data_IF_139216202721
#
_entry.id   IF_139216202721
#
_cell.length_a   1.000
_cell.length_b   1.000
_cell.length_c   1.000
_cell.angle_alpha   90.00
_cell.angle_beta   90.00
_cell.angle_gamma   90.00
#
_symmetry.space_group_name_H-M   'P 1'
#
loop_
_entity.id
_entity.type
_entity.pdbx_description
1 polymer ?
#
# COMPACT_ATOMS: atom_id res chain seq x y z
N UNK A 1 7.99 36.93 -4.23
CA UNK A 1 7.92 35.43 -4.54
C UNK A 1 8.08 34.45 -3.42
N UNK A 2 7.47 33.77 -2.42
CA UNK A 2 7.50 33.03 -1.53
C UNK A 2 8.33 31.91 -2.33
N UNK A 3 9.31 30.96 -1.92
CA UNK A 3 9.46 29.70 -2.39
C UNK A 3 9.29 28.71 -1.39
N UNK A 4 7.57 28.37 -2.07
CA UNK A 4 7.08 26.99 -1.53
C UNK A 4 7.74 25.95 -2.12
N UNK A 5 8.48 25.64 -1.16
CA UNK A 5 9.08 24.55 -1.83
C UNK A 5 8.44 22.85 -1.44
N UNK A 6 7.26 22.85 -1.28
CA UNK A 6 6.39 21.88 -1.31
C UNK A 6 6.75 20.82 -0.83
N UNK A 7 7.28 20.53 0.43
CA UNK A 7 8.23 19.47 1.54
C UNK A 7 6.78 19.42 1.95
N UNK A 8 5.93 18.08 1.96
CA UNK A 8 5.21 17.94 3.52
C UNK A 8 6.59 17.48 4.44
N UNK A 9 6.05 18.07 5.57
CA UNK A 9 7.01 18.25 6.56
C UNK A 9 7.04 16.94 6.96
N UNK A 10 8.04 15.96 7.50
CA UNK A 10 8.05 14.79 8.08
C UNK A 10 7.27 14.91 9.15
N UNK A 11 6.40 14.13 9.50
CA UNK A 11 5.30 13.59 10.85
C UNK A 11 5.77 14.41 11.81
N UNK A 12 5.34 15.03 12.52
CA UNK A 12 5.60 15.99 13.45
C UNK A 12 6.24 14.72 15.06
N UNK A 13 6.80 14.63 15.67
CA UNK A 13 7.44 14.05 16.31
C UNK A 13 6.24 13.72 17.27
N UNK A 14 5.33 14.37 17.68
CA UNK A 14 4.35 14.08 19.03
C UNK A 14 3.37 13.06 17.80
N UNK A 15 2.89 13.35 16.68
CA UNK A 15 2.60 12.64 15.81
C UNK A 15 2.70 11.01 15.71
N UNK A 16 3.88 11.11 15.49
CA UNK A 16 4.63 9.60 15.60
C UNK A 16 4.82 8.91 17.33
N UNK A 17 4.99 9.58 18.03
CA UNK A 17 4.49 9.07 19.15
C UNK A 17 3.43 8.89 19.66
N UNK A 18 2.26 9.57 19.01
CA UNK A 18 0.58 9.08 19.44
C UNK A 18 0.11 8.01 18.62
N UNK A 19 0.82 7.94 17.33
CA UNK A 19 0.79 6.51 16.36
C UNK A 19 1.18 5.59 17.25
N UNK A 20 2.60 5.69 17.69
CA UNK A 20 3.45 4.51 17.97
C UNK A 20 3.03 3.59 19.44
N UNK A 21 2.68 4.87 20.50
CA UNK A 21 2.87 4.73 22.09
C UNK A 21 1.47 3.70 22.34
N UNK A 22 0.46 3.94 21.74
CA UNK A 22 -1.02 3.21 21.96
C UNK A 22 -0.35 1.16 21.82
N UNK A 23 -0.22 1.12 20.82
CA UNK A 23 0.11 -0.33 19.70
C UNK A 23 1.36 -0.68 21.22
N UNK A 24 2.68 -0.20 21.18
CA UNK A 24 3.83 -0.69 22.06
C UNK A 24 3.47 -1.16 23.29
N UNK A 25 2.58 -0.05 24.14
CA UNK A 25 2.26 -0.31 25.46
C UNK A 25 0.97 -1.41 25.57
N UNK A 26 0.32 -1.61 24.42
CA UNK A 26 -0.87 -2.61 24.45
C UNK A 26 -0.22 -4.15 25.24
N UNK A 27 -1.11 -5.11 25.32
CA UNK A 27 -0.72 -6.32 25.84
C UNK A 27 -0.08 -6.91 24.68
N UNK A 28 -0.57 -6.97 23.29
CA UNK A 28 -0.17 -7.72 22.78
C UNK A 28 0.44 -6.16 21.13
N UNK A 29 1.87 -6.31 21.23
CA UNK A 29 2.50 -4.84 20.86
C UNK A 29 2.35 -5.13 19.09
N UNK A 30 2.14 -4.16 18.70
CA UNK A 30 1.75 -3.56 17.66
C UNK A 30 2.85 -2.24 17.11
N UNK A 31 2.92 -1.70 15.78
CA UNK A 31 3.36 -0.66 15.45
C UNK A 31 2.37 -0.47 14.00
N UNK A 32 1.60 1.01 13.67
CA UNK A 32 0.64 0.91 12.49
C UNK A 32 1.80 1.02 11.38
N UNK A 33 1.30 0.11 10.06
CA UNK A 33 2.47 0.24 8.76
C UNK A 33 2.29 1.24 8.11
N UNK A 34 1.84 2.82 8.51
CA UNK A 34 2.16 3.77 8.21
C UNK A 34 3.43 3.95 8.42
N UNK A 35 4.13 3.96 9.38
CA UNK A 35 5.14 4.13 10.05
C UNK A 35 6.34 3.35 9.30
N UNK A 36 6.48 2.51 8.23
CA UNK A 36 7.28 2.16 7.26
C UNK A 36 7.88 3.27 6.22
N UNK A 37 7.03 3.85 5.54
CA UNK A 37 7.05 4.57 4.55
C UNK A 37 7.68 5.96 4.92
N UNK A 38 9.07 6.40 5.79
CA UNK A 38 9.99 7.10 5.70
C UNK A 38 10.84 7.12 4.35
N UNK A 39 11.79 7.88 4.05
CA UNK A 39 12.15 8.18 2.65
C UNK A 39 13.28 6.72 2.57
N UNK A 40 13.93 6.53 3.81
CA UNK A 40 14.97 4.63 3.76
C UNK A 40 13.26 3.56 3.76
N UNK A 41 12.61 3.73 4.30
CA UNK A 41 11.41 2.72 4.24
C UNK A 41 10.96 2.75 2.81
N UNK A 42 10.71 3.72 2.04
CA UNK A 42 10.39 3.93 0.46
C UNK A 42 11.38 2.82 -0.23
N UNK A 43 12.23 3.27 -0.08
CA UNK A 43 13.37 2.47 -0.96
C UNK A 43 13.95 1.24 -0.44
N UNK A 44 13.67 0.96 0.62
CA UNK A 44 14.18 -0.72 1.17
C UNK A 44 12.55 -1.42 0.08
N UNK A 45 11.34 -0.45 0.15
CA UNK A 45 10.25 -1.06 -0.66
C UNK A 45 10.45 -1.49 -1.92
N UNK A 46 11.19 -0.52 -2.49
CA UNK A 46 11.59 -0.87 -3.64
C UNK A 46 12.28 -1.53 -4.02
N UNK A 47 13.65 -1.87 -3.17
CA UNK A 47 14.56 -3.25 -3.12
C UNK A 47 13.55 -4.16 -2.92
N UNK A 48 12.61 -4.48 -1.79
CA UNK A 48 11.56 -5.67 -1.87
C UNK A 48 11.09 -6.34 -2.90
N UNK A 49 10.84 -4.71 -4.00
CA UNK A 49 9.94 -4.87 -5.15
C UNK A 49 10.47 -6.12 -6.54
N UNK A 50 12.30 -5.80 -6.49
CA UNK A 50 13.12 -6.50 -7.09
C UNK A 50 13.44 -7.69 -7.26
N UNK A 51 13.47 -8.62 -5.33
CA UNK A 51 13.64 -9.65 -5.16
C UNK A 51 13.49 -10.44 -5.94
N UNK A 52 13.92 -12.05 -5.89
CA UNK A 52 13.48 -13.07 -6.97
C UNK A 52 12.17 -13.72 -5.59
N UNK A 53 12.28 -13.42 -4.85
CA UNK A 53 11.08 -13.89 -4.05
C UNK A 53 10.10 -13.62 -3.93
N UNK A 54 10.02 -12.04 -4.04
CA UNK A 54 9.27 -11.05 -4.21
C UNK A 54 8.02 -11.21 -5.53
N UNK A 55 7.70 -12.32 -5.66
CA UNK A 55 6.79 -12.27 -6.87
C UNK A 55 5.65 -11.46 -7.24
N UNK A 56 5.01 -10.38 -6.37
CA UNK A 56 3.57 -9.97 -6.39
C UNK A 56 4.44 -8.99 -7.56
N UNK A 57 4.77 -8.22 -7.44
CA UNK A 57 5.17 -7.08 -8.12
C UNK A 57 5.42 -7.39 -9.69
N UNK A 58 6.24 -8.61 -10.04
CA UNK A 58 6.65 -8.67 -11.09
C UNK A 58 5.78 -9.84 -11.65
N UNK A 59 4.41 -10.21 -11.14
CA UNK A 59 3.26 -10.64 -11.55
C UNK A 59 2.34 -10.10 -11.78
N UNK A 60 2.10 -8.92 -11.33
CA UNK A 60 1.18 -7.54 -11.44
C UNK A 60 1.55 -7.17 -12.69
N UNK A 61 2.73 -6.87 -13.07
CA UNK A 61 3.42 -6.58 -14.22
C UNK A 61 3.48 -7.13 -15.09
N UNK A 62 3.63 -8.48 -15.00
CA UNK A 62 2.97 -9.29 -16.13
C UNK A 62 1.76 -9.07 -16.88
N UNK A 63 0.75 -9.09 -16.04
CA UNK A 63 -0.84 -9.60 -15.95
C UNK A 63 -1.08 -8.03 -16.81
N UNK A 64 -0.86 -6.76 -15.96
CA UNK A 64 -1.51 -5.68 -16.67
C UNK A 64 -1.44 -5.56 -18.24
N UNK A 65 -0.58 -5.86 -18.80
CA UNK A 65 -0.52 -5.23 -20.24
C UNK A 65 -1.18 -6.31 -21.08
N UNK A 66 -1.51 -7.45 -20.16
CA UNK A 66 -2.74 -8.45 -20.99
C UNK A 66 -4.41 -8.30 -20.89
N UNK A 67 -4.38 -6.70 -20.21
CA UNK A 67 -5.35 -6.79 -19.66
C UNK A 67 -5.92 -6.01 -21.24
N UNK A 68 -7.90 -6.26 -21.93
CA UNK A 68 -8.50 -6.02 -23.24
C UNK A 68 -8.59 -4.39 -22.75
N UNK A 69 -9.06 -4.00 -23.87
CA UNK A 69 -9.26 -2.54 -24.62
C UNK A 69 -10.61 -2.28 -23.02
N UNK A 70 -11.34 -3.22 -22.94
CA UNK A 70 -12.80 -2.50 -22.35
C UNK A 70 -12.76 -2.83 -21.00
N UNK A 71 -11.44 -3.25 -20.54
CA UNK A 71 -10.97 -2.61 -19.02
C UNK A 71 -11.37 -0.91 -18.49
N UNK A 72 -11.15 -0.51 -19.84
CA UNK A 72 -11.61 1.03 -19.50
C UNK A 72 -12.92 1.13 -20.12
N UNK A 73 -13.78 1.99 -19.78
CA UNK A 73 -15.11 2.06 -20.27
C UNK A 73 -14.90 2.20 -22.31
N UNK A 74 -15.75 2.08 -22.79
CA UNK A 74 -16.29 2.04 -23.84
C UNK A 74 -16.34 3.59 -24.65
N UNK A 75 -15.59 4.46 -25.24
CA UNK A 75 -15.56 5.78 -25.79
C UNK A 75 -15.56 6.86 -24.43
N UNK A 76 -14.72 6.45 -23.31
CA UNK A 76 -14.50 7.02 -22.51
C UNK A 76 -13.02 8.43 -22.92
N UNK A 77 -13.82 9.01 -23.07
CA UNK A 77 -12.53 10.48 -22.81
C UNK A 77 -12.38 11.66 -21.96
N UNK A 78 -11.67 11.98 -22.00
CA UNK A 78 -11.04 13.00 -20.71
C UNK A 78 -12.00 12.39 -19.70
N UNK A 79 -11.25 11.24 -18.91
CA UNK A 79 -11.55 10.55 -18.10
C UNK A 79 -10.29 10.62 -17.10
N UNK A 80 -10.73 10.52 -15.61
CA UNK A 80 -9.68 10.79 -14.40
C UNK A 80 -9.36 9.20 -14.19
N UNK A 81 -7.96 9.34 -14.07
CA UNK A 81 -7.38 8.22 -13.26
C UNK A 81 -7.15 8.84 -11.78
N UNK A 82 -7.42 7.63 -10.62
CA UNK A 82 -7.44 7.66 -9.33
C UNK A 82 -6.56 6.67 -8.87
N UNK A 83 -5.96 6.65 -8.74
CA UNK A 83 -4.81 5.72 -7.77
C UNK A 83 -4.93 5.66 -6.65
N UNK A 84 -4.87 4.58 -5.85
CA UNK A 84 -5.06 4.61 -4.44
C UNK A 84 -3.61 3.97 -4.08
N UNK A 85 -2.72 4.39 -3.38
CA UNK A 85 -1.62 4.17 -2.80
C UNK A 85 -0.07 4.02 -4.06
N UNK A 86 -0.59 5.30 -4.60
CA UNK A 86 0.18 5.62 -5.91
C UNK A 86 1.33 6.66 -5.77
N UNK A 87 2.27 5.83 -5.77
CA UNK A 87 3.99 6.30 -5.29
C UNK A 87 4.34 6.45 -6.20
N UNK A 88 4.39 5.57 -7.39
CA UNK A 88 5.15 5.65 -8.83
C UNK A 88 4.20 5.65 -9.41
N UNK A 89 4.43 5.93 -11.19
CA UNK A 89 3.81 5.78 -12.29
C UNK A 89 3.64 4.46 -12.95
N UNK A 90 4.30 4.02 -12.68
CA UNK A 90 5.04 2.65 -13.18
C UNK A 90 3.60 1.69 -13.62
N UNK A 91 2.28 0.94 -12.49
CA UNK A 91 1.79 0.44 -12.97
C UNK A 91 0.47 1.25 -13.62
N UNK A 92 0.53 2.52 -12.89
CA UNK A 92 -0.75 3.45 -14.25
C UNK A 92 -0.77 3.55 -15.39
N UNK A 93 0.33 3.44 -16.05
CA UNK A 93 0.98 3.95 -17.28
C UNK A 93 0.38 2.39 -18.22
N UNK A 94 0.07 1.29 -17.75
CA UNK A 94 -0.50 0.29 -18.54
C UNK A 94 -2.42 0.97 -18.88
N UNK A 95 -2.78 1.77 -18.28
CA UNK A 95 -3.91 2.52 -18.23
C UNK A 95 -3.88 4.04 -18.47
N UNK A 96 -2.92 4.63 -18.29
CA UNK A 96 -2.52 5.81 -19.36
C UNK A 96 -2.19 5.86 -20.59
N UNK A 97 -1.34 5.05 -20.74
CA UNK A 97 -0.87 5.01 -21.98
C UNK A 97 -1.03 3.68 -23.17
N UNK A 98 -2.78 4.04 -22.77
CA UNK A 98 -3.55 3.28 -23.75
C UNK A 98 -4.33 3.69 -25.05
N UNK A 99 -4.01 3.25 -26.01
CA UNK A 99 -4.50 3.71 -27.26
C UNK A 99 -5.90 4.82 -27.40
N UNK A 100 -5.61 5.95 -27.54
CA UNK A 100 -6.70 6.91 -27.35
C UNK A 100 -7.00 8.16 -26.64
N UNK A 101 -5.76 7.40 -25.79
CA UNK A 101 -5.49 8.36 -24.83
C UNK A 101 -7.01 8.48 -23.61
N UNK A 102 -7.50 7.33 -23.03
CA UNK A 102 -8.63 7.67 -22.71
C UNK A 102 -8.79 8.67 -21.22
N UNK A 103 -7.69 9.13 -20.56
CA UNK A 103 -7.45 9.59 -19.43
C UNK A 103 -7.04 11.17 -19.87
N UNK A 104 -7.26 12.40 -19.38
CA UNK A 104 -6.92 13.62 -19.63
C UNK A 104 -6.76 14.00 -17.98
N UNK A 105 -6.53 13.52 -16.97
CA UNK A 105 -6.21 13.66 -15.55
C UNK A 105 -5.95 12.32 -15.13
N UNK A 106 -4.99 12.71 -14.21
CA UNK A 106 -4.50 11.33 -13.51
C UNK A 106 -3.92 11.72 -11.70
N UNK A 107 -4.93 11.43 -11.26
CA UNK A 107 -4.96 11.89 -9.59
C UNK A 107 -4.19 10.85 -8.69
N UNK A 108 -2.72 10.91 -8.31
CA UNK A 108 -2.41 9.55 -7.17
C UNK A 108 -2.73 9.70 -5.92
N UNK A 109 -3.06 9.26 -5.48
CA UNK A 109 -3.09 9.09 -3.54
C UNK A 109 -1.98 8.43 -3.25
N UNK A 110 -1.11 9.24 -2.02
CA UNK A 110 -0.37 8.61 -1.40
C UNK A 110 -0.31 9.25 -0.25
N UNK A 111 0.89 8.93 1.12
CA UNK A 111 1.17 9.61 2.05
C UNK A 111 2.72 9.92 1.67
N UNK A 112 3.18 9.03 0.95
CA UNK A 112 4.71 9.55 0.00
C UNK A 112 5.03 11.10 -0.75
N UNK A 113 4.89 12.25 0.22
CA UNK A 113 4.73 13.18 -0.41
C UNK A 113 5.93 13.62 -1.32
N UNK A 114 7.06 13.40 -0.77
CA UNK A 114 8.06 13.47 -2.12
C UNK A 114 8.58 12.27 -3.27
N UNK A 115 7.39 11.32 -2.68
CA UNK A 115 7.61 10.43 -3.85
C UNK A 115 6.32 11.00 -5.40
N UNK A 116 5.11 11.52 -4.54
CA UNK A 116 4.43 12.11 -5.56
C UNK A 116 4.68 13.34 -6.22
N UNK A 117 5.42 14.34 -5.66
CA UNK A 117 6.05 15.45 -6.17
C UNK A 117 7.39 14.88 -7.26
N UNK A 118 8.07 14.37 -7.11
CA UNK A 118 9.02 13.60 -8.04
C UNK A 118 8.58 12.94 -9.12
N UNK A 119 7.09 12.25 -9.23
CA UNK A 119 6.45 11.68 -10.07
C UNK A 119 6.09 12.54 -11.03
N UNK A 120 5.07 13.73 -10.41
CA UNK A 120 4.92 14.77 -10.83
C UNK A 120 5.50 15.34 -12.39
N UNK A 121 6.83 15.59 -11.43
CA UNK A 121 8.03 16.12 -12.59
C UNK A 121 8.10 15.22 -13.74
N UNK A 122 8.45 13.76 -13.13
CA UNK A 122 8.61 12.93 -14.63
C UNK A 122 7.58 12.99 -15.23
N UNK A 123 6.40 12.76 -15.18
CA UNK A 123 5.02 13.04 -15.77
C UNK A 123 4.97 13.91 -16.68
N UNK A 124 4.66 15.56 -16.31
CA UNK A 124 4.91 16.48 -16.99
C UNK A 124 6.09 16.36 -17.97
N UNK A 125 6.92 15.41 -18.31
CA UNK A 125 7.99 15.25 -19.33
C UNK A 125 7.34 14.42 -20.58
N UNK A 126 7.22 13.27 -19.77
CA UNK A 126 6.45 12.40 -20.85
C UNK A 126 5.15 12.36 -20.98
N UNK A 127 4.65 12.74 -19.99
CA UNK A 127 2.50 12.61 -20.82
C UNK A 127 2.28 14.23 -20.63
N UNK A 128 3.19 14.84 -21.50
CA UNK A 128 2.44 16.77 -21.02
C UNK A 128 1.10 16.87 -21.87
N UNK A 129 0.24 16.07 -21.94
CA UNK A 129 -1.09 16.11 -22.29
C UNK A 129 -2.06 15.93 -20.99
N UNK A 130 -0.99 15.28 -20.08
CA UNK A 130 -1.73 14.47 -19.06
C UNK A 130 -1.74 15.91 -17.85
N UNK A 131 -3.15 15.97 -17.39
CA UNK A 131 -3.03 17.05 -15.53
C UNK A 131 -2.66 15.59 -15.00
N UNK A 132 -1.76 15.98 -14.20
CA UNK A 132 -1.54 15.00 -13.51
C UNK A 132 -1.47 15.62 -11.58
N UNK A 133 -2.20 15.74 -11.06
CA UNK A 133 -3.41 15.58 -9.79
C UNK A 133 -2.82 15.34 -8.60
N UNK A 134 -1.67 15.07 -7.73
CA UNK A 134 -1.25 14.62 -6.75
C UNK A 134 -2.38 15.15 -5.76
N UNK A 135 -2.42 13.76 -4.67
CA UNK A 135 -3.04 13.99 -3.57
C UNK A 135 -2.32 13.21 -2.23
N UNK A 136 -1.44 14.32 -1.54
CA UNK A 136 -1.15 13.62 -0.18
C UNK A 136 -2.02 13.53 0.69
N UNK A 137 -2.36 11.90 1.06
CA UNK A 137 -2.87 11.92 2.39
C UNK A 137 -3.33 9.93 2.40
N UNK A 138 -3.86 9.63 3.58
CA UNK A 138 -4.30 8.46 3.69
C UNK A 138 -5.57 8.22 3.13
N UNK A 139 -5.42 7.41 2.13
CA UNK A 139 -6.91 6.99 1.59
C UNK A 139 -7.52 6.22 2.25
N UNK A 140 -6.97 6.13 3.36
CA UNK A 140 -8.23 5.49 4.88
C UNK A 140 -9.32 6.12 5.31
N UNK A 141 -8.89 7.55 5.13
CA UNK A 141 -9.61 8.72 5.62
C UNK A 141 -10.27 9.31 4.35
N UNK A 142 -11.33 10.04 5.01
CA UNK A 142 -12.06 11.01 3.79
C UNK A 142 -10.96 11.83 3.39
N UNK A 143 -11.33 12.03 2.07
CA UNK A 143 -10.15 12.54 1.13
C UNK A 143 -11.29 13.81 0.40
N UNK A 144 -10.78 14.77 0.34
CA UNK A 144 -10.99 15.87 -0.54
C UNK A 144 -10.57 15.81 -1.79
N UNK A 145 -11.45 14.97 -2.80
CA UNK A 145 -10.36 15.16 -4.12
C UNK A 145 -10.44 16.37 -4.94
N UNK A 146 -9.45 16.44 -5.62
CA UNK A 146 -10.02 18.12 -6.36
C UNK A 146 -11.06 17.87 -7.77
N UNK A 147 -12.01 18.75 -7.84
CA UNK A 147 -12.84 18.78 -9.00
C UNK A 147 -12.50 18.77 -9.95
N UNK A 148 -12.55 17.62 -10.57
CA UNK A 148 -12.54 17.50 -11.90
C UNK A 148 -13.10 16.98 -13.11
N UNK A 149 -13.81 17.51 -13.75
CA UNK A 149 -14.71 17.07 -15.01
C UNK A 149 -14.64 15.55 -15.80
N UNK A 150 -15.06 14.99 -15.11
CA UNK A 150 -15.02 13.53 -16.17
C UNK A 150 -15.37 12.34 -15.67
N UNK A 151 -14.94 11.36 -16.10
CA UNK A 151 -15.81 10.21 -15.55
C UNK A 151 -14.34 9.33 -14.78
N UNK A 152 -14.73 9.14 -13.60
CA UNK A 152 -13.63 8.76 -12.82
C UNK A 152 -13.60 7.12 -12.91
N UNK A 153 -12.15 6.85 -13.12
CA UNK A 153 -12.18 4.77 -12.85
C UNK A 153 -10.76 5.45 -11.93
N UNK A 154 -11.19 4.00 -10.48
CA UNK A 154 -10.30 3.48 -9.58
C UNK A 154 -9.03 2.60 -9.77
N UNK A 155 -8.10 2.65 -9.35
CA UNK A 155 -6.96 2.12 -9.98
C UNK A 155 -6.25 1.48 -8.12
N UNK A 156 -6.02 0.37 -7.78
CA UNK A 156 -5.38 -0.28 -6.69
C UNK A 156 -4.67 -1.17 -6.77
N UNK A 157 -3.49 -0.94 -7.15
CA UNK A 157 -3.01 -2.17 -7.41
C UNK A 157 -1.80 -2.66 -6.39
N UNK A 158 -0.94 -3.67 -6.47
CA UNK A 158 0.09 -3.72 -5.43
C UNK A 158 -0.20 -4.68 -4.26
N UNK A 159 -1.83 -5.35 -4.90
CA UNK A 159 -2.12 -6.21 -3.71
C UNK A 159 -2.30 -5.38 -1.90
N UNK A 160 -2.61 -3.70 -2.20
CA UNK A 160 -2.63 -3.02 -0.79
C UNK A 160 -3.67 -3.69 -0.55
N UNK A 161 -4.78 -3.78 -0.89
CA UNK A 161 -5.85 -4.20 0.01
C UNK A 161 -5.49 -5.38 0.83
N UNK A 162 -4.89 -6.31 0.50
CA UNK A 162 -3.88 -6.89 1.50
C UNK A 162 -3.97 -6.68 3.02
N UNK A 163 -3.35 -5.40 2.71
CA UNK A 163 -2.63 -4.80 4.35
C UNK A 163 -3.67 -4.26 5.22
N UNK A 164 -5.09 -4.48 4.61
CA UNK A 164 -6.62 -3.89 5.21
C UNK A 164 -7.22 -5.77 5.74
N UNK A 165 -7.63 -5.41 7.00
CA UNK A 165 -8.87 -6.68 7.72
C UNK A 165 -9.50 -6.19 6.58
N UNK A 166 -10.54 -7.50 6.87
CA UNK A 166 -11.77 -7.28 5.83
C UNK A 166 -12.93 -6.23 6.29
N UNK A 167 -13.00 -5.84 7.07
CA UNK A 167 -13.58 -4.87 7.41
C UNK A 167 -13.09 -3.78 7.29
N UNK A 168 -11.87 -2.95 7.41
CA UNK A 168 -11.05 -1.79 6.43
C UNK A 168 -11.20 -1.89 5.12
N UNK A 169 -11.04 -3.23 4.49
CA UNK A 169 -11.25 -3.35 3.17
C UNK A 169 -12.57 -3.22 2.55
N UNK A 170 -13.57 -3.67 3.69
CA UNK A 170 -14.71 -2.89 3.00
C UNK A 170 -15.55 -1.60 3.22
N UNK A 171 -14.71 -0.93 4.10
CA UNK A 171 -14.95 0.36 4.27
C UNK A 171 -14.13 1.29 3.40
N UNK A 172 -12.67 1.03 3.59
CA UNK A 172 -12.12 1.64 1.69
C UNK A 172 -12.75 1.13 0.49
N UNK A 173 -13.19 0.24 0.13
CA UNK A 173 -13.89 0.09 -1.02
C UNK A 173 -15.11 0.80 -1.00
N UNK A 174 -15.79 1.31 -0.29
CA UNK A 174 -17.11 1.76 -0.06
C UNK A 174 -16.71 3.54 -0.24
N UNK A 175 -15.73 3.54 0.15
CA UNK A 175 -15.43 5.25 0.68
C UNK A 175 -15.14 5.49 -1.30
N UNK A 176 -13.91 4.87 -1.59
CA UNK A 176 -13.16 5.12 -2.90
C UNK A 176 -15.13 5.07 -3.90
N UNK A 177 -15.78 4.25 -3.56
CA UNK A 177 -17.19 4.08 -4.54
C UNK A 177 -17.56 5.53 -4.61
N UNK A 178 -18.06 5.78 -2.91
CA UNK A 178 -18.45 7.20 -3.02
C UNK A 178 -17.98 8.83 -3.50
N UNK A 179 -16.50 8.20 -3.46
CA UNK A 179 -15.54 9.47 -4.23
C UNK A 179 -15.39 9.33 -5.49
N UNK A 180 -15.60 8.03 -6.42
CA UNK A 180 -15.35 7.95 -7.81
C UNK A 180 -16.79 8.23 -8.30
N UNK A 181 -17.98 8.28 -7.51
CA UNK A 181 -19.08 8.02 -7.87
C UNK A 181 -20.07 7.21 -8.65
N UNK A 182 -21.29 7.22 -9.03
CA UNK A 182 -22.06 6.02 -9.99
C UNK A 182 -21.66 5.70 -11.42
N UNK A 183 -21.94 4.67 -11.65
CA UNK A 183 -21.12 3.80 -12.96
C UNK A 183 -19.44 4.02 -12.98
N UNK A 184 -18.85 4.04 -11.85
CA UNK A 184 -17.76 4.47 -12.27
C UNK A 184 -16.93 3.08 -12.26
N UNK A 185 -15.47 2.91 -12.88
CA UNK A 185 -15.40 1.68 -12.78
C UNK A 185 -13.76 1.32 -11.53
N UNK A 186 -13.33 0.49 -10.94
CA UNK A 186 -12.45 0.13 -10.38
C UNK A 186 -11.64 -0.77 -10.98
N UNK A 187 -10.51 -0.68 -10.71
CA UNK A 187 -8.95 -2.09 -11.14
C UNK A 187 -8.58 -2.55 -9.63
N UNK A 188 -9.02 -3.75 -9.04
CA UNK A 188 -8.25 -3.94 -7.98
C UNK A 188 -7.31 -5.13 -8.22
N UNK A 189 -6.50 -5.10 -7.98
CA UNK A 189 -4.90 -6.02 -7.92
C UNK A 189 -4.96 -6.39 -6.58
N UNK A 190 -4.94 -7.85 -6.39
CA UNK A 190 -4.83 -8.63 -5.20
C UNK A 190 -4.06 -10.02 -5.27
N UNK A 191 -2.96 -10.15 -4.25
CA UNK A 191 -1.99 -11.37 -4.34
C UNK A 191 -3.40 -12.46 -4.24
N UNK A 192 -3.37 -13.26 -4.53
CA UNK A 192 -4.22 -14.71 -4.32
C UNK A 192 -3.58 -15.68 -3.05
N UNK A 193 -4.36 -16.30 -2.03
CA UNK A 193 -4.01 -17.30 -1.38
C UNK A 193 -3.49 -18.80 -1.83
N UNK A 194 -2.20 -18.97 -1.57
CA UNK A 194 -1.53 -19.79 -2.34
C UNK A 194 -0.87 -20.68 -0.84
N UNK A 195 0.30 -21.30 -1.35
CA UNK A 195 0.88 -22.24 -0.62
C UNK A 195 2.02 -21.79 0.69
N UNK A 196 2.16 -21.23 1.71
CA UNK A 196 2.71 -21.27 2.53
C UNK A 196 4.09 -20.91 2.10
N UNK A 197 4.88 -22.31 1.45
CA UNK A 197 6.09 -22.08 0.81
C UNK A 197 6.62 -21.18 -0.35
N UNK A 198 5.16 -20.17 -1.20
CA UNK A 198 5.52 -19.85 -2.08
C UNK A 198 5.60 -18.05 -1.20
N UNK A 199 4.43 -17.86 -0.26
CA UNK A 199 4.27 -16.94 0.30
C UNK A 199 5.25 -16.35 1.49
N UNK A 200 5.93 -17.21 2.19
CA UNK A 200 6.92 -16.38 3.18
C UNK A 200 8.47 -16.29 2.90
N UNK A 201 8.98 -16.88 1.37
CA UNK A 201 10.06 -16.59 1.01
C UNK A 201 9.86 -14.71 0.58
N UNK A 202 8.78 -14.49 0.03
CA UNK A 202 8.45 -12.87 -0.40
C UNK A 202 8.80 -11.96 0.98
N UNK A 203 7.81 -12.38 2.07
CA UNK A 203 8.08 -11.63 3.57
C UNK A 203 9.44 -12.10 4.09
N UNK A 204 10.28 -13.06 3.82
CA UNK A 204 11.21 -13.28 4.34
C UNK A 204 12.52 -14.00 3.97
N UNK A 205 13.10 -12.59 2.82
CA UNK A 205 14.10 -13.12 1.88
C UNK A 205 15.67 -13.16 2.07
N UNK A 206 16.11 -14.21 1.66
CA UNK A 206 17.29 -15.02 1.80
C UNK A 206 18.46 -13.50 2.06
N UNK A 207 18.43 -12.27 1.33
CA UNK A 207 19.05 -11.18 1.40
C UNK A 207 18.83 -10.16 2.61
N UNK A 208 17.65 -10.37 3.60
CA UNK A 208 17.62 -9.68 4.69
C UNK A 208 16.75 -8.33 4.50
N UNK A 209 16.14 -8.27 3.30
CA UNK A 209 15.62 -6.97 2.68
C UNK A 209 14.63 -6.43 3.28
N UNK A 210 13.74 -7.60 3.12
CA UNK A 210 12.69 -7.36 4.37
C UNK A 210 12.64 -7.14 5.34
N UNK A 211 13.66 -7.94 6.13
CA UNK A 211 14.17 -7.89 7.84
C UNK A 211 14.48 -6.16 7.68
N UNK A 212 15.76 -5.95 6.89
CA UNK A 212 16.04 -4.63 7.14
C UNK A 212 15.06 -3.49 6.88
N UNK A 213 13.94 -3.68 6.21
CA UNK A 213 12.83 -2.98 5.88
C UNK A 213 11.48 -2.78 7.25
N UNK A 214 11.70 -4.01 7.95
CA UNK A 214 10.81 -3.93 9.25
C UNK A 214 11.59 -3.62 10.18
N UNK A 215 12.73 -3.76 10.40
CA UNK A 215 13.73 -3.14 11.08
C UNK A 215 13.67 -1.41 11.08
N UNK A 216 13.11 -1.06 10.19
CA UNK A 216 13.63 0.55 9.78
C UNK A 216 12.66 1.30 10.50
N UNK A 217 11.06 0.41 11.24
CA UNK A 217 10.65 0.83 12.13
C UNK A 217 10.80 1.66 13.35
N UNK A 218 11.93 0.68 13.78
CA UNK A 218 12.28 1.11 15.08
C UNK A 218 13.61 2.47 14.83
N UNK A 219 14.30 2.29 14.04
CA UNK A 219 15.15 2.96 13.63
C UNK A 219 14.10 4.22 13.49
N UNK A 220 13.57 4.36 12.74
CA UNK A 220 12.20 5.92 12.59
C UNK A 220 11.90 6.52 13.71
N UNK A 221 11.62 5.76 15.01
CA UNK A 221 11.01 5.96 16.26
C UNK A 221 12.21 5.90 16.85
N UNK A 222 13.61 5.77 17.13
CA UNK A 222 14.78 6.54 17.46
C UNK A 222 15.07 7.54 16.96
N UNK A 223 14.97 7.81 15.67
CA UNK A 223 15.51 9.11 14.98
C UNK A 223 14.54 10.17 15.04
N UNK A 224 13.46 9.88 14.84
CA UNK A 224 12.16 10.88 14.93
C UNK A 224 11.29 10.97 16.11
N UNK A 225 10.98 10.27 16.92
CA UNK A 225 10.42 10.03 18.10
C UNK A 225 11.67 10.64 19.59
N UNK A 226 12.73 10.06 19.07
CA UNK A 226 14.05 10.25 20.06
C UNK A 226 13.60 8.92 21.20
N UNK A 227 13.11 7.91 20.66
CA UNK A 227 13.51 6.04 21.50
C UNK A 227 15.00 6.31 21.59
N UNK A 228 14.73 4.85 22.46
CA UNK A 228 16.23 3.95 22.52
C UNK A 228 16.25 2.68 22.04
N UNK A 229 15.37 2.24 20.69
CA UNK A 229 15.62 0.94 20.63
C UNK A 229 16.92 0.25 20.69
N UNK A 230 17.41 -0.40 20.67
CA UNK A 230 18.61 -1.46 20.18
C UNK A 230 18.40 -2.08 18.91
N UNK A 231 18.80 -1.78 17.99
CA UNK A 231 18.36 -2.72 16.49
C UNK A 231 18.75 -4.08 16.78
N UNK A 232 19.63 -3.97 17.15
CA UNK A 232 20.39 -5.50 17.64
C UNK A 232 19.74 -6.82 18.44
N UNK A 233 18.74 -5.84 19.06
CA UNK A 233 18.03 -6.68 20.64
C UNK A 233 16.60 -7.12 19.87
N UNK A 234 16.46 -6.95 18.19
CA UNK A 234 15.55 -7.39 17.74
C UNK A 234 15.59 -7.85 16.78
N UNK A 235 15.06 -9.22 16.11
CA UNK A 235 14.90 -9.89 14.73
C UNK A 235 13.83 -10.11 14.04
N UNK A 236 13.70 -10.07 12.97
CA UNK A 236 12.54 -9.98 12.10
C UNK A 236 11.48 -11.30 11.93
N UNK A 237 10.77 -11.75 11.92
CA UNK A 237 9.65 -12.82 11.32
C UNK A 237 8.87 -12.95 10.83
N UNK A 238 8.63 -13.68 9.55
CA UNK A 238 7.77 -13.34 8.70
C UNK A 238 6.57 -14.82 9.48
N UNK A 239 5.24 -14.58 9.40
CA UNK A 239 4.66 -16.03 9.83
C UNK A 239 3.55 -16.58 8.85
N UNK A 240 2.77 -17.38 8.60
CA UNK A 240 1.99 -17.58 7.80
C UNK A 240 0.78 -17.85 9.34
N UNK A 241 -0.28 -16.46 9.45
CA UNK A 241 -1.84 -17.78 10.22
C UNK A 241 -2.84 -18.16 8.80
N UNK A 242 -2.80 -19.37 9.45
CA UNK A 242 -3.93 -20.21 8.15
C UNK A 242 -5.02 -19.42 8.43
N UNK A 243 -5.47 -19.26 10.16
CA UNK A 243 -6.71 -19.26 10.37
C UNK A 243 -7.03 -17.58 9.80
N UNK A 244 -6.42 -16.61 9.73
CA UNK A 244 -6.65 -15.48 9.39
C UNK A 244 -6.33 -14.95 7.91
N UNK A 245 -5.84 -16.37 7.28
CA UNK A 245 -5.71 -16.32 5.54
C UNK A 245 -4.44 -15.05 5.39
N UNK A 246 -3.30 -14.49 6.13
CA UNK A 246 -2.59 -13.67 6.21
C UNK A 246 -1.31 -14.12 6.05
N UNK A 247 -0.14 -13.42 5.92
CA UNK A 247 1.62 -13.25 6.20
C UNK A 247 1.09 -12.18 7.74
N UNK A 248 1.84 -12.30 8.44
CA UNK A 248 2.37 -11.18 9.65
C UNK A 248 3.46 -11.46 9.69
N UNK A 249 4.01 -9.61 9.81
CA UNK A 249 5.31 -9.37 9.72
C UNK A 249 5.75 -9.23 11.75
N UNK A 250 6.16 -9.39 12.08
CA UNK A 250 6.65 -9.43 13.67
C UNK A 250 7.87 -8.90 13.47
N UNK A 251 8.69 -8.43 14.80
CA UNK A 251 9.76 -7.55 15.35
C UNK A 251 9.95 -8.54 16.61
N UNK A 252 10.44 -9.86 16.98
CA UNK A 252 11.05 -10.37 17.87
C UNK A 252 12.14 -9.97 18.92
N UNK A 253 11.84 -9.79 20.18
CA UNK A 253 13.13 -9.41 21.10
C UNK A 253 13.95 -10.44 21.49
N UNK A 254 14.94 -10.77 21.15
CA UNK A 254 15.53 -11.68 21.40
C UNK A 254 16.40 -11.65 22.57
N UNK A 255 16.04 -10.92 23.55
CA UNK A 255 16.25 -10.69 25.34
C UNK A 255 15.74 -9.58 25.95
N UNK A 256 15.30 -10.01 26.88
CA UNK A 256 14.94 -9.00 28.35
C UNK A 256 15.10 -7.68 27.97
N UNK A 257 14.42 -6.56 27.56
CA UNK A 257 14.92 -5.09 27.81
C UNK A 257 13.89 -4.49 27.55
N UNK A 258 14.67 -2.96 28.13
CA UNK A 258 13.47 -2.05 28.24
C UNK A 258 13.87 -0.72 27.31
N UNK A 259 12.81 0.12 27.10
CA UNK A 259 13.37 0.86 25.58
C UNK A 259 12.25 2.14 26.18
N UNK A 260 13.09 3.51 26.13
CA UNK A 260 12.11 4.16 26.33
C UNK A 260 11.35 5.05 24.94
N UNK A 261 10.22 5.57 25.24
CA UNK A 261 9.81 6.19 24.07
C UNK A 261 8.88 6.88 24.60
N UNK A 262 9.83 8.80 24.50
CA UNK A 262 8.56 9.70 25.25
C UNK A 262 9.51 9.52 27.03
N UNK A 263 8.25 9.81 27.68
CA UNK A 263 8.36 9.27 28.71
C UNK A 263 7.80 8.08 29.89
N UNK A 264 7.59 7.20 28.61
CA UNK A 264 7.21 5.90 28.57
C UNK A 264 8.24 4.85 28.57
N UNK A 265 8.27 3.92 29.77
CA UNK A 265 9.03 2.85 29.95
C UNK A 265 8.38 1.85 29.27
N UNK A 266 8.97 1.02 28.19
CA UNK A 266 8.06 -0.15 27.43
C UNK A 266 9.22 -1.30 27.56
N UNK A 267 8.78 -2.13 28.62
CA UNK A 267 9.14 -3.71 28.71
C UNK A 267 8.85 -5.01 27.87
N UNK A 268 9.72 -5.71 27.21
CA UNK A 268 10.40 -6.62 26.44
C UNK A 268 10.85 -7.58 27.32
N UNK A 269 10.02 -8.86 26.58
CA UNK A 269 10.42 -10.08 27.57
C UNK A 269 11.45 -10.72 26.30
N UNK A 270 11.92 -11.94 26.36
CA UNK A 270 12.92 -12.31 25.43
C UNK A 270 11.37 -13.26 24.62
N UNK A 271 11.49 -13.41 23.61
CA UNK A 271 10.69 -14.15 22.48
C UNK A 271 9.19 -13.26 22.44
N UNK A 272 9.35 -11.74 23.01
CA UNK A 272 8.14 -10.77 22.80
C UNK A 272 8.06 -10.44 21.53
N UNK A 273 6.77 -9.93 20.97
CA UNK A 273 6.74 -9.58 19.39
C UNK A 273 5.92 -8.28 19.44
N UNK A 274 6.51 -7.54 18.45
CA UNK A 274 5.54 -6.19 17.66
C UNK A 274 5.43 -6.41 16.66
N UNK A 275 3.50 -7.11 16.58
CA UNK A 275 3.46 -7.04 15.03
C UNK A 275 3.29 -5.49 14.30
N UNK A 276 3.93 -5.96 13.62
CA UNK A 276 4.15 -4.58 12.11
C UNK A 276 3.36 -4.63 11.23
N UNK A 277 2.94 -6.00 10.68
CA UNK A 277 2.29 -5.48 9.31
C UNK A 277 1.39 -6.86 9.01
N UNK A 278 0.05 -6.91 8.77
CA UNK A 278 -0.44 -7.45 7.47
C UNK A 278 -0.88 -8.09 6.72
N UNK A 279 -0.56 -8.88 5.91
CA UNK A 279 -0.54 -8.97 4.29
C UNK A 279 -1.46 -10.26 4.12
N UNK A 280 -2.95 -9.43 4.18
CA UNK A 280 -4.18 -10.95 3.79
C UNK A 280 -3.74 -11.33 2.35
N UNK A 281 -4.10 -12.66 2.06
CA UNK A 281 -4.24 -13.57 0.94
C UNK A 281 -5.74 -14.18 0.79
N UNK A 282 -6.43 -13.47 0.03
CA UNK A 282 -7.67 -14.03 -0.29
C UNK A 282 -7.61 -14.87 -1.22
N UNK A 283 -8.96 -15.76 -0.68
CA UNK A 283 -9.56 -16.24 -2.04
C UNK A 283 -10.36 -15.54 -3.01
N UNK A 284 -10.54 -15.90 -4.56
CA UNK A 284 -10.63 -15.04 -5.45
C UNK A 284 -12.59 -14.88 -4.92
N UNK A 285 -13.23 -15.72 -4.39
CA UNK A 285 -14.80 -15.40 -3.96
C UNK A 285 -14.65 -14.57 -2.76
N UNK A 286 -13.47 -14.54 -1.86
CA UNK A 286 -13.44 -13.83 -0.39
C UNK A 286 -13.48 -12.03 -1.18
N UNK A 287 -12.70 -11.72 -2.01
CA UNK A 287 -12.31 -10.82 -2.68
C UNK A 287 -13.87 -9.95 -2.85
N UNK A 288 -14.12 -10.81 -3.88
CA UNK A 288 -15.61 -10.64 -4.49
C UNK A 288 -16.56 -9.99 -3.80
N UNK A 289 -16.70 -11.00 -3.24
CA UNK A 289 -18.12 -10.46 -1.41
C UNK A 289 -17.77 -9.46 -0.88
N UNK A 290 -16.19 -8.81 -0.41
CA UNK A 290 -15.70 -8.01 -0.17
C UNK A 290 -16.12 -6.83 -1.14
N UNK A 291 -16.05 -6.77 -1.83
CA UNK A 291 -16.74 -5.91 -2.95
C UNK A 291 -18.19 -5.65 -3.30
N UNK A 292 -18.16 -6.58 -3.16
CA UNK A 292 -20.41 -6.61 -3.43
C UNK A 292 -20.70 -5.94 -1.78
N UNK A 293 -20.11 -6.09 -0.69
CA UNK A 293 -21.01 -5.80 0.56
C UNK A 293 -20.44 -3.94 0.62
N UNK A 294 -19.21 -4.04 -0.55
CA UNK A 294 -19.43 -1.96 -0.11
C UNK A 294 -20.19 -1.56 -1.44
N UNK A 295 -20.51 -2.34 -2.00
CA UNK A 295 -21.63 -1.87 -2.85
C UNK A 295 -21.71 -1.58 -4.73
N UNK A 296 -19.74 -2.81 -4.70
CA UNK A 296 -19.58 -3.13 -6.08
C UNK A 296 -20.03 -4.06 -6.94
N UNK A 297 -20.37 -4.10 -8.45
CA UNK A 297 -20.64 -4.91 -9.03
C UNK A 297 -19.39 -5.27 -9.52
N UNK A 298 -18.98 -6.99 -9.57
CA UNK A 298 -18.23 -7.51 -10.70
C UNK A 298 -18.40 -7.32 -11.78
N UNK A 299 -17.20 -7.18 -12.56
CA UNK A 299 -17.39 -6.96 -14.22
C UNK A 299 -16.48 -8.39 -14.44
N UNK A 300 -15.47 -8.53 -14.11
CA UNK A 300 -14.89 -9.60 -14.89
C UNK A 300 -13.74 -9.95 -14.03
N UNK A 301 -12.57 -10.86 -13.71
CA UNK A 301 -11.60 -11.22 -12.81
C UNK A 301 -10.82 -11.64 -13.93
N UNK A 302 -9.53 -10.78 -14.27
CA UNK A 302 -8.00 -11.17 -14.79
C UNK A 302 -7.37 -11.91 -13.79
N UNK A 303 -6.91 -12.96 -14.28
CA UNK A 303 -5.55 -14.12 -13.45
C UNK A 303 -4.39 -14.24 -14.09
N UNK A 304 -3.03 -14.21 -13.21
CA UNK A 304 -2.21 -15.20 -14.19
C UNK A 304 -1.93 -16.56 -14.28
N UNK A 305 -1.63 -17.05 -15.29
CA UNK A 305 -1.38 -18.31 -15.22
C UNK A 305 -1.23 -19.19 -14.39
N UNK A 306 -0.13 -18.52 -13.28
CA UNK A 306 -0.29 -19.74 -12.49
C UNK A 306 -1.11 -19.56 -11.28
N UNK A 307 -2.06 -18.51 -11.06
CA UNK A 307 -3.29 -18.41 -10.44
C UNK A 307 -3.03 -17.64 -8.80
N UNK A 308 -1.68 -16.76 -9.55
CA UNK A 308 -0.55 -16.15 -8.11
C UNK A 308 -1.67 -14.94 -7.72
N UNK A 309 -1.95 -14.33 -8.74
CA UNK A 309 -2.48 -12.88 -8.83
C UNK A 309 -3.93 -12.54 -9.55
N UNK A 310 -4.28 -11.46 -8.80
CA UNK A 310 -5.83 -11.50 -9.72
C UNK A 310 -5.60 -10.01 -9.95
N UNK A 311 -6.56 -9.24 -10.77
CA UNK A 311 -7.04 -7.82 -11.28
C UNK A 311 -8.80 -8.27 -11.67
N UNK A 312 -9.14 -7.68 -10.24
CA UNK A 312 -10.94 -7.53 -10.71
C UNK A 312 -11.03 -6.21 -11.19
N UNK A 313 -12.18 -6.51 -12.16
CA UNK A 313 -12.93 -5.19 -12.52
C UNK A 313 -14.29 -5.14 -12.21
N UNK A 314 -13.92 -3.81 -11.60
CA UNK A 314 -15.64 -3.52 -10.63
C UNK A 314 -16.46 -2.34 -11.32
N UNK A 315 -17.70 -2.32 -11.10
CA UNK A 315 -18.36 -1.32 -11.44
C UNK A 315 -19.10 -0.82 -10.25
N UNK A 316 -19.30 0.81 -10.18
CA UNK A 316 -20.14 0.95 -8.76
C UNK A 316 -21.90 1.10 -9.40
#
# INVERSE_FOLDING_TARGET
>A
MPNDTGLVPPLPRADIIAAALPGLTAMRKTLPAMLFYDQEGCQLFYRITELPEYYLTRTEMALLPTLPADVVPSGMRDGILVEFGGSDETKARFLLDRPGRPFSAYMPIDVAAESLKAMRVRMARTHPWLRVLPVVGDFMQPLHLPDVAGQAMGFFPGSTIGNLDPVAASGFLRSARQSLGEGARFLLGADLRKSPKVLLPAYNDAAGVTAAFNLNLLRRLNREAGADFDLAGFRHEAVWNDAESRIEMHLISIRNQQVRLADTAIRFREGESIHTENSYKHRQETLIQIARDAGWNLLKVFQDRAGLFAELLLQA
#
